data_IF_106271894174
#
_entry.id   IF_106271894174
#
_cell.length_a   1.000
_cell.length_b   1.000
_cell.length_c   1.000
_cell.angle_alpha   90.00
_cell.angle_beta   90.00
_cell.angle_gamma   90.00
#
_symmetry.space_group_name_H-M   'P 1'
#
loop_
_entity.id
_entity.type
_entity.pdbx_description
1 polymer ?
#
# COMPACT_ATOMS: atom_id res chain seq x y z
N UNK A 1 5.48 2.73 -8.47
CA UNK A 1 4.47 1.98 -7.42
C UNK A 1 4.33 0.86 -7.20
N UNK A 2 4.52 -0.23 -6.12
CA UNK A 2 4.37 -1.78 -6.26
C UNK A 2 4.01 -2.05 -5.12
N UNK A 3 3.10 -3.14 -5.11
CA UNK A 3 2.57 -3.49 -3.39
C UNK A 3 2.72 -5.18 -3.75
N UNK A 4 3.30 -5.84 -2.12
CA UNK A 4 3.31 -6.89 -2.07
C UNK A 4 2.47 -7.75 -0.72
N UNK A 5 1.67 -8.27 -0.92
CA UNK A 5 1.08 -9.30 0.35
C UNK A 5 2.27 -10.02 0.90
N UNK A 6 2.53 -10.07 2.23
CA UNK A 6 3.30 -10.54 2.92
C UNK A 6 3.05 -11.68 3.49
N UNK A 7 3.63 -12.77 3.97
CA UNK A 7 3.20 -14.23 4.45
C UNK A 7 2.12 -14.11 5.57
N UNK A 8 2.36 -12.93 6.59
CA UNK A 8 2.46 -12.61 7.68
C UNK A 8 0.92 -11.64 7.97
N UNK A 9 0.34 -11.60 6.17
CA UNK A 9 -0.82 -10.57 6.12
C UNK A 9 -0.51 -9.48 5.64
N UNK A 10 0.33 -8.69 6.21
CA UNK A 10 0.64 -7.44 5.85
C UNK A 10 1.00 -7.28 4.30
N UNK A 11 1.03 -5.84 4.36
CA UNK A 11 1.17 -5.52 2.83
C UNK A 11 2.39 -4.65 2.51
N UNK A 12 3.65 -4.44 1.92
CA UNK A 12 4.74 -3.53 1.56
C UNK A 12 4.46 -3.18 0.47
N UNK A 13 4.33 -1.50 0.51
CA UNK A 13 4.34 -0.52 -0.81
C UNK A 13 5.71 -0.04 -0.50
N UNK A 14 6.54 0.30 -2.10
CA UNK A 14 7.42 0.40 -2.13
C UNK A 14 7.40 1.15 -3.41
N UNK A 15 8.23 2.17 -3.19
CA UNK A 15 8.30 3.49 -4.32
C UNK A 15 9.38 3.26 -5.25
N UNK A 16 9.30 2.59 -6.77
CA UNK A 16 9.92 1.87 -7.99
C UNK A 16 11.20 3.16 -8.07
N UNK A 17 10.43 4.03 -7.83
CA UNK A 17 11.76 5.54 -8.20
C UNK A 17 13.17 5.50 -7.08
N UNK A 18 12.54 5.31 -5.88
CA UNK A 18 13.77 5.62 -5.01
C UNK A 18 13.77 4.38 -4.43
N UNK A 19 14.20 3.44 -5.21
CA UNK A 19 14.77 1.35 -4.46
C UNK A 19 15.28 0.77 -3.35
N UNK A 20 15.84 1.86 -2.97
CA UNK A 20 17.10 2.07 -1.65
C UNK A 20 15.79 2.54 -0.68
N UNK A 21 15.26 3.06 -0.92
CA UNK A 21 14.15 3.47 0.04
C UNK A 21 13.15 2.25 0.72
N UNK A 22 13.33 2.01 2.05
CA UNK A 22 12.57 1.06 3.16
C UNK A 22 11.14 0.83 2.57
N UNK A 23 10.33 -0.38 2.29
CA UNK A 23 8.93 -0.50 1.80
C UNK A 23 8.70 -0.22 2.98
N UNK A 24 7.14 0.73 2.97
CA UNK A 24 5.88 0.90 3.55
C UNK A 24 5.44 -0.14 3.89
N UNK A 25 5.27 -1.00 5.63
CA UNK A 25 4.88 -2.28 5.48
C UNK A 25 3.54 -1.72 6.59
N UNK A 26 2.31 -2.10 5.66
CA UNK A 26 0.98 -1.63 5.97
C UNK A 26 0.46 -2.85 6.97
N UNK A 27 -0.77 -2.60 7.95
CA UNK A 27 -1.38 -4.13 8.07
C UNK A 27 -2.32 -3.66 7.43
N UNK A 28 -3.01 -5.20 7.15
CA UNK A 28 -3.81 -5.41 6.65
C UNK A 28 -5.22 -4.61 6.39
N UNK A 29 -5.96 -4.28 7.83
CA UNK A 29 -6.99 -3.57 8.06
C UNK A 29 -6.75 -1.61 7.42
N UNK A 30 -5.53 -1.80 7.58
CA UNK A 30 -5.25 -0.13 6.63
C UNK A 30 -5.53 -0.70 5.65
N UNK A 31 -4.76 -1.47 4.74
CA UNK A 31 -4.28 -1.52 3.15
C UNK A 31 -6.20 -1.39 2.96
N UNK A 32 -6.88 -2.57 3.49
CA UNK A 32 -8.32 -2.65 2.73
C UNK A 32 -9.00 -0.94 3.09
N UNK A 33 -8.84 -0.29 4.36
CA UNK A 33 -9.42 0.78 3.62
C UNK A 33 -8.75 1.96 2.73
N UNK A 34 -7.80 1.79 3.00
CA UNK A 34 -7.04 2.59 1.89
C UNK A 34 -7.76 2.23 0.30
N UNK A 35 -7.81 1.04 -0.12
CA UNK A 35 -8.19 0.21 -1.10
C UNK A 35 -9.53 0.80 -1.69
N UNK A 36 -10.61 0.64 -0.34
CA UNK A 36 -11.98 0.98 -0.35
C UNK A 36 -11.91 2.34 -0.97
N UNK A 37 -11.27 3.61 -0.10
CA UNK A 37 -11.24 4.59 -0.14
C UNK A 37 -10.89 5.27 -1.46
N UNK A 38 -9.89 4.57 -2.18
CA UNK A 38 -9.27 4.77 -3.49
C UNK A 38 -10.73 4.76 -4.28
N UNK A 39 -10.97 3.90 -4.60
CA UNK A 39 -12.20 3.20 -4.71
C UNK A 39 -13.45 4.38 -5.17
N UNK A 40 -13.73 5.02 -3.87
CA UNK A 40 -14.47 5.74 -3.59
C UNK A 40 -14.10 7.56 -4.47
N UNK A 41 -13.41 7.02 -4.92
CA UNK A 41 -12.96 8.79 -4.65
C UNK A 41 -12.28 9.56 -4.12
N UNK A 42 -11.30 9.39 -2.83
CA UNK A 42 -11.03 9.84 -2.05
C UNK A 42 -9.67 10.61 -2.35
N UNK A 43 -9.14 10.11 -3.93
CA UNK A 43 -7.88 10.88 -4.25
C UNK A 43 -8.50 12.01 -5.09
N UNK A 44 -9.65 11.76 -6.38
CA UNK A 44 -9.86 12.42 -7.09
C UNK A 44 -10.74 14.09 -6.77
N UNK A 45 -9.31 14.97 -6.54
CA UNK A 45 -9.27 16.17 -6.85
C UNK A 45 -8.52 17.02 -7.81
#
# INVERSE_FOLDING_TARGET
>A
MEAKHLSDGRVALRDTEQPDTEPWVLRRAVWDKFVAGAKNGIFDF
#
